data_IF_406857783702
#
_entry.id   IF_406857783702
#
_cell.length_a   1.000
_cell.length_b   1.000
_cell.length_c   1.000
_cell.angle_alpha   90.00
_cell.angle_beta   90.00
_cell.angle_gamma   90.00
#
_symmetry.space_group_name_H-M   'P 1'
#
loop_
_entity.id
_entity.type
_entity.pdbx_description
1 polymer ?
#
# COMPACT_ATOMS: atom_id res chain seq x y z
N UNK A 1 -75.48 3.86 30.92
CA UNK A 1 -75.96 3.35 32.23
C UNK A 1 -75.54 2.15 32.09
N UNK A 2 -74.35 1.73 32.41
CA UNK A 2 -74.11 1.00 34.02
C UNK A 2 -75.03 -0.52 33.67
N UNK A 3 -75.15 -1.58 34.04
CA UNK A 3 -73.33 -2.14 34.79
C UNK A 3 -73.38 -3.63 34.55
N UNK A 4 -72.56 -4.53 34.80
CA UNK A 4 -72.15 -5.43 35.62
C UNK A 4 -73.70 -6.79 35.20
N UNK A 5 -72.91 -7.91 35.43
CA UNK A 5 -71.84 -8.86 36.15
C UNK A 5 -71.59 -10.14 35.51
N UNK A 6 -70.31 -10.53 35.37
CA UNK A 6 -69.89 -11.56 35.74
C UNK A 6 -70.32 -13.15 35.30
N UNK A 7 -70.07 -14.25 34.72
CA UNK A 7 -69.34 -15.07 35.02
C UNK A 7 -68.54 -16.02 33.82
N UNK A 8 -67.51 -16.05 34.16
CA UNK A 8 -66.38 -17.45 32.88
C UNK A 8 -64.91 -17.05 33.70
N UNK A 9 -64.54 -16.35 34.48
CA UNK A 9 -63.58 -16.66 35.62
C UNK A 9 -63.47 -17.88 36.32
N UNK A 10 -63.52 -19.21 35.47
CA UNK A 10 -62.69 -19.89 36.46
C UNK A 10 -61.49 -21.02 36.13
N UNK A 11 -60.69 -21.46 36.74
CA UNK A 11 -60.06 -22.27 36.39
C UNK A 11 -59.01 -22.22 35.03
N UNK A 12 -58.10 -20.68 35.33
CA UNK A 12 -56.93 -20.39 35.25
C UNK A 12 -55.98 -21.00 36.53
N UNK A 13 -55.45 -22.24 36.28
CA UNK A 13 -54.44 -22.88 37.48
C UNK A 13 -53.13 -22.29 37.34
N UNK A 14 -52.52 -21.23 37.83
CA UNK A 14 -51.43 -20.39 37.87
C UNK A 14 -50.43 -21.10 38.34
N UNK A 15 -50.94 -22.18 39.02
CA UNK A 15 -49.68 -22.63 40.03
C UNK A 15 -49.29 -24.13 39.41
N UNK A 16 -50.30 -24.53 38.40
CA UNK A 16 -49.67 -25.60 37.22
C UNK A 16 -48.29 -25.45 36.13
N UNK A 17 -49.22 -24.17 35.67
CA UNK A 17 -48.17 -23.67 34.72
C UNK A 17 -46.30 -23.30 35.07
N UNK A 18 -46.71 -22.48 36.75
CA UNK A 18 -45.52 -22.45 37.39
C UNK A 18 -44.41 -23.25 37.90
N UNK A 19 -45.30 -24.34 37.73
CA UNK A 19 -44.24 -25.64 38.30
C UNK A 19 -43.59 -26.46 37.20
N UNK A 20 -44.64 -26.42 35.62
CA UNK A 20 -44.20 -26.39 34.67
C UNK A 20 -43.12 -25.73 34.03
N UNK A 21 -42.87 -24.96 34.29
CA UNK A 21 -41.92 -23.59 34.14
C UNK A 21 -40.61 -23.87 34.72
N UNK A 22 -40.86 -24.21 35.95
CA UNK A 22 -39.89 -24.45 36.97
C UNK A 22 -38.77 -25.72 36.60
N UNK A 23 -40.03 -26.72 36.14
CA UNK A 23 -39.19 -27.98 36.00
C UNK A 23 -38.31 -28.34 34.57
N UNK A 24 -39.00 -27.43 33.72
CA UNK A 24 -38.18 -27.02 32.34
C UNK A 24 -37.10 -26.15 32.49
N UNK A 25 -36.77 -25.15 33.45
CA UNK A 25 -35.88 -24.55 33.86
C UNK A 25 -34.68 -25.44 34.88
N UNK A 26 -35.21 -26.37 35.45
CA UNK A 26 -34.30 -27.16 35.95
C UNK A 26 -33.46 -28.38 35.26
N UNK A 27 -34.15 -28.97 34.47
CA UNK A 27 -34.43 -30.05 33.81
C UNK A 27 -33.16 -29.30 32.25
N UNK A 28 -33.33 -28.29 32.03
CA UNK A 28 -32.38 -27.25 30.83
C UNK A 28 -31.23 -27.23 31.41
N UNK A 29 -31.25 -26.94 32.97
CA UNK A 29 -29.75 -26.66 33.48
C UNK A 29 -29.27 -27.62 33.92
N UNK A 30 -29.68 -28.80 34.27
CA UNK A 30 -28.99 -30.21 34.10
C UNK A 30 -29.01 -30.86 33.08
N UNK A 31 -29.19 -30.92 31.52
CA UNK A 31 -28.97 -31.21 30.26
C UNK A 31 -27.87 -29.98 29.79
N UNK A 32 -27.64 -28.79 30.69
CA UNK A 32 -26.93 -28.44 30.05
C UNK A 32 -25.10 -28.32 30.54
N UNK A 33 -25.28 -29.21 32.35
CA UNK A 33 -24.20 -29.20 33.13
C UNK A 33 -23.90 -30.99 32.57
N UNK A 34 -25.00 -32.02 32.11
CA UNK A 34 -24.47 -33.04 31.32
C UNK A 34 -23.63 -32.81 30.13
N UNK A 35 -24.39 -31.80 29.17
CA UNK A 35 -23.13 -31.96 28.32
C UNK A 35 -21.55 -31.22 28.26
N UNK A 36 -21.65 -30.17 29.26
CA UNK A 36 -20.49 -29.40 29.55
C UNK A 36 -19.17 -31.00 30.43
N UNK A 37 -20.13 -31.65 31.23
CA UNK A 37 -19.09 -32.50 31.57
C UNK A 37 -19.07 -33.69 30.50
N UNK A 38 -20.06 -33.54 29.21
CA UNK A 38 -19.03 -34.67 28.37
C UNK A 38 -18.39 -34.36 27.38
N UNK A 39 -18.59 -32.91 26.87
CA UNK A 39 -17.08 -32.10 26.31
C UNK A 39 -16.47 -32.26 27.08
N UNK A 40 -15.66 -32.21 28.66
CA UNK A 40 -14.79 -32.08 29.39
C UNK A 40 -14.34 -33.51 29.35
N UNK A 41 -15.20 -34.57 29.87
CA UNK A 41 -14.84 -35.84 29.50
C UNK A 41 -13.88 -36.37 27.93
N UNK A 42 -14.20 -36.23 26.66
CA UNK A 42 -14.14 -35.85 25.52
C UNK A 42 -12.42 -35.18 25.76
N UNK A 43 -12.54 -33.81 25.84
CA UNK A 43 -11.62 -33.37 26.06
C UNK A 43 -9.76 -34.17 26.90
N UNK A 44 -10.49 -34.44 27.47
CA UNK A 44 -9.06 -35.26 29.20
C UNK A 44 -9.00 -36.78 27.79
N UNK A 45 -9.79 -36.98 27.34
CA UNK A 45 -8.96 -38.59 26.95
C UNK A 45 -8.60 -38.44 25.79
N UNK A 46 -8.84 -37.46 24.74
CA UNK A 46 -8.23 -37.02 23.75
C UNK A 46 -7.01 -36.19 24.01
N UNK A 47 -6.74 -35.03 25.19
CA UNK A 47 -5.34 -35.19 25.84
C UNK A 47 -4.46 -36.23 26.22
N UNK A 48 -5.09 -37.27 26.85
CA UNK A 48 -4.15 -38.49 27.31
C UNK A 48 -3.70 -39.14 26.02
N UNK A 49 -4.36 -39.09 25.37
CA UNK A 49 -4.30 -39.75 23.94
C UNK A 49 -3.08 -39.11 23.31
N UNK A 50 -3.23 -37.90 23.14
CA UNK A 50 -1.78 -36.94 22.17
C UNK A 50 -0.13 -37.24 23.52
N UNK A 51 -0.60 -37.53 24.82
CA UNK A 51 0.36 -37.68 25.32
C UNK A 51 1.00 -38.82 25.59
N UNK A 52 -0.01 -40.02 25.38
CA UNK A 52 0.46 -41.39 24.72
C UNK A 52 1.30 -41.84 23.61
N UNK A 53 0.87 -40.99 22.88
CA UNK A 53 1.74 -40.74 21.64
C UNK A 53 2.85 -40.08 21.62
N UNK A 54 3.35 -38.84 22.53
CA UNK A 54 4.21 -37.96 22.50
C UNK A 54 4.79 -39.17 23.03
N UNK A 55 4.69 -40.00 23.90
CA UNK A 55 5.84 -40.51 25.02
C UNK A 55 6.12 -41.70 23.78
N UNK A 56 5.41 -42.21 23.54
CA UNK A 56 6.08 -43.03 22.17
C UNK A 56 6.73 -42.16 21.15
N UNK A 57 6.86 -40.81 21.02
CA UNK A 57 7.58 -40.40 19.97
C UNK A 57 8.92 -39.75 20.44
N UNK A 58 9.42 -39.81 21.52
CA UNK A 58 9.97 -39.60 22.35
C UNK A 58 11.36 -40.70 21.98
N UNK A 59 11.38 -41.89 21.65
CA UNK A 59 12.34 -42.69 21.00
C UNK A 59 13.39 -41.86 20.01
N UNK A 60 14.63 -41.30 20.76
CA UNK A 60 15.43 -40.99 19.69
C UNK A 60 16.13 -41.72 18.60
N UNK A 61 16.00 -41.33 17.39
CA UNK A 61 16.43 -41.93 16.06
C UNK A 61 17.90 -41.92 16.60
N UNK A 62 18.34 -40.96 16.42
CA UNK A 62 20.06 -40.69 16.66
C UNK A 62 19.91 -40.42 18.59
N UNK A 63 21.22 -41.59 18.39
CA UNK A 63 22.00 -41.66 19.86
C UNK A 63 23.38 -41.13 19.66
N UNK A 64 24.01 -40.05 20.07
CA UNK A 64 25.45 -39.91 20.41
C UNK A 64 26.28 -41.06 21.48
N UNK A 65 27.15 -42.23 20.46
CA UNK A 65 28.03 -42.60 21.98
C UNK A 65 29.42 -42.13 21.78
N UNK A 66 29.77 -41.53 22.53
CA UNK A 66 31.34 -40.95 23.16
C UNK A 66 32.30 -42.04 22.79
N UNK A 67 32.88 -42.64 22.17
CA UNK A 67 34.12 -43.89 22.11
C UNK A 67 35.58 -42.99 22.61
N UNK A 68 35.78 -43.73 23.96
CA UNK A 68 36.78 -43.19 24.40
C UNK A 68 36.88 -41.48 24.97
N UNK A 69 35.41 -41.59 24.94
CA UNK A 69 34.99 -39.76 25.38
C UNK A 69 35.40 -38.75 24.95
N UNK A 70 36.12 -38.77 23.43
CA UNK A 70 36.76 -37.94 22.84
C UNK A 70 35.90 -38.03 21.58
N UNK A 71 36.14 -38.90 20.70
CA UNK A 71 34.86 -39.27 19.53
C UNK A 71 33.68 -39.67 19.68
N UNK A 72 32.96 -38.33 19.25
CA UNK A 72 31.02 -38.99 19.28
C UNK A 72 30.81 -39.60 17.96
N UNK A 73 30.45 -40.87 18.10
CA UNK A 73 29.74 -41.73 16.95
C UNK A 73 27.79 -41.09 17.08
N UNK A 74 27.84 -41.03 15.78
CA UNK A 74 26.78 -41.09 15.98
C UNK A 74 25.75 -42.64 15.22
N UNK A 75 25.19 -43.30 16.31
CA UNK A 75 24.69 -44.56 15.87
C UNK A 75 22.95 -44.13 15.54
N UNK A 76 22.80 -44.29 14.65
CA UNK A 76 21.84 -44.27 13.79
C UNK A 76 20.62 -45.90 14.10
N UNK A 77 19.72 -45.88 14.82
CA UNK A 77 18.83 -47.00 15.06
C UNK A 77 17.62 -47.18 13.42
N UNK A 78 18.65 -47.58 12.34
CA UNK A 78 17.79 -48.02 11.44
C UNK A 78 16.68 -48.77 11.15
N UNK A 79 16.31 -49.84 12.08
CA UNK A 79 15.16 -49.88 12.53
C UNK A 79 13.94 -49.35 12.86
N UNK A 80 14.04 -48.24 13.57
CA UNK A 80 13.34 -47.21 13.68
C UNK A 80 13.33 -45.75 12.49
N UNK A 81 14.01 -46.27 12.09
CA UNK A 81 14.19 -45.19 10.91
C UNK A 81 13.36 -45.58 10.07
N UNK A 82 13.87 -46.58 9.18
CA UNK A 82 12.63 -47.53 8.27
C UNK A 82 11.69 -47.34 8.90
N UNK A 83 10.96 -47.77 10.32
CA UNK A 83 9.63 -48.19 10.80
C UNK A 83 9.53 -47.15 11.00
N UNK A 84 9.59 -46.13 10.96
CA UNK A 84 9.05 -44.75 11.09
C UNK A 84 9.45 -43.48 9.97
N UNK A 85 9.71 -43.64 9.11
CA UNK A 85 10.08 -43.39 7.60
C UNK A 85 9.74 -44.08 6.50
N UNK A 86 8.63 -44.94 6.31
CA UNK A 86 8.26 -45.66 5.13
C UNK A 86 9.01 -44.67 3.98
N UNK A 87 9.22 -45.99 2.87
CA UNK A 87 10.06 -44.83 1.83
C UNK A 87 8.49 -43.98 1.23
N UNK A 88 7.16 -44.45 1.01
CA UNK A 88 5.89 -43.49 0.91
C UNK A 88 6.03 -42.48 1.16
N UNK A 89 6.31 -42.13 3.03
CA UNK A 89 6.20 -41.00 3.55
C UNK A 89 8.17 -40.13 3.35
N UNK A 90 8.78 -40.38 2.75
CA UNK A 90 9.89 -39.48 2.64
C UNK A 90 9.41 -38.92 1.10
N UNK A 91 8.78 -39.98 0.01
CA UNK A 91 8.68 -39.38 -0.79
C UNK A 91 7.09 -38.10 -0.85
N UNK A 92 6.12 -38.62 0.09
CA UNK A 92 5.10 -37.59 0.78
C UNK A 92 5.82 -36.23 1.08
N UNK A 93 6.58 -36.70 2.08
CA UNK A 93 7.27 -35.22 2.45
C UNK A 93 8.26 -34.52 1.64
N UNK A 94 8.67 -34.66 0.48
CA UNK A 94 9.61 -34.68 -0.91
C UNK A 94 8.28 -33.91 -1.56
N UNK A 95 7.24 -34.60 -2.23
CA UNK A 95 6.07 -33.83 -2.78
C UNK A 95 5.13 -32.89 -1.79
N UNK A 96 5.30 -32.61 -0.58
CA UNK A 96 5.15 -31.67 0.35
C UNK A 96 6.20 -30.64 0.28
N UNK A 97 7.42 -30.90 0.05
CA UNK A 97 8.39 -29.68 0.25
C UNK A 97 7.79 -29.00 -1.10
N UNK A 98 8.00 -29.33 -2.71
CA UNK A 98 7.70 -29.26 -3.42
C UNK A 98 6.80 -28.03 -3.78
N UNK A 99 5.57 -28.87 -3.16
CA UNK A 99 4.36 -28.13 -3.15
C UNK A 99 4.37 -26.69 -2.59
N UNK A 100 4.93 -26.65 -1.28
CA UNK A 100 5.03 -25.47 -0.27
C UNK A 100 6.23 -24.71 -0.90
N UNK A 101 7.30 -25.02 -1.39
CA UNK A 101 7.95 -24.37 -2.72
C UNK A 101 7.30 -23.63 -4.07
N UNK A 102 6.32 -24.38 -4.70
CA UNK A 102 5.64 -23.79 -5.36
C UNK A 102 4.50 -23.43 -4.96
N UNK A 103 3.99 -22.78 -3.88
CA UNK A 103 2.96 -22.01 -3.17
C UNK A 103 3.40 -20.82 -2.60
N UNK A 104 5.38 -20.82 -2.37
CA UNK A 104 5.80 -19.87 -2.12
C UNK A 104 6.55 -18.75 -3.31
N UNK A 105 6.19 -19.73 -4.28
CA UNK A 105 6.51 -18.63 -5.60
C UNK A 105 5.72 -18.32 -6.06
N UNK A 106 4.40 -19.04 -6.37
CA UNK A 106 3.08 -18.34 -6.33
C UNK A 106 2.85 -17.60 -5.54
N UNK A 107 2.98 -16.97 -4.13
CA UNK A 107 2.58 -15.77 -3.36
C UNK A 107 3.93 -14.21 -3.73
N UNK A 108 5.11 -15.12 -3.68
CA UNK A 108 6.36 -14.42 -4.48
C UNK A 108 5.93 -13.49 -5.44
N UNK A 109 5.18 -14.20 -6.78
CA UNK A 109 5.25 -13.60 -7.88
C UNK A 109 4.03 -12.51 -8.11
N UNK A 110 2.99 -12.97 -6.79
CA UNK A 110 1.87 -12.29 -6.50
C UNK A 110 2.11 -10.89 -6.07
N UNK A 111 3.40 -11.48 -4.61
CA UNK A 111 3.58 -9.77 -4.38
C UNK A 111 4.14 -8.65 -5.47
N UNK A 112 4.81 -9.68 -6.31
CA UNK A 112 5.68 -8.51 -7.11
C UNK A 112 5.05 -8.06 -8.00
N UNK A 113 3.84 -8.43 -8.96
CA UNK A 113 2.81 -8.18 -9.53
C UNK A 113 1.91 -6.92 -9.16
N UNK A 114 1.90 -7.15 -7.29
CA UNK A 114 0.82 -6.11 -6.63
C UNK A 114 2.29 -5.11 -6.17
N UNK A 115 2.85 -4.90 -6.23
CA UNK A 115 4.35 -4.43 -6.14
C UNK A 115 4.81 -2.98 -7.69
N UNK A 116 4.39 -4.32 -8.63
CA UNK A 116 4.27 -3.32 -9.82
C UNK A 116 3.37 -2.91 -9.90
N UNK A 117 1.98 -3.47 -9.64
CA UNK A 117 0.67 -2.04 -9.71
C UNK A 117 0.93 -1.33 -8.66
N UNK A 118 1.10 -1.12 -8.07
CA UNK A 118 1.34 -0.14 -6.91
C UNK A 118 2.37 0.93 -7.39
N UNK A 119 3.46 0.55 -7.48
CA UNK A 119 4.57 1.55 -8.60
C UNK A 119 3.59 2.26 -9.54
N UNK A 120 3.18 1.20 -10.62
CA UNK A 120 2.76 1.92 -11.87
C UNK A 120 1.07 3.29 -10.73
N UNK A 121 0.57 2.81 -10.43
CA UNK A 121 -0.58 3.92 -9.72
C UNK A 121 -0.06 5.00 -9.20
N UNK A 122 1.21 4.84 -8.59
CA UNK A 122 2.03 5.88 -7.41
C UNK A 122 2.21 6.54 -9.13
N UNK A 123 2.96 6.18 -9.98
CA UNK A 123 3.51 7.26 -10.87
C UNK A 123 2.39 7.45 -11.71
N UNK A 124 0.89 6.93 -11.68
CA UNK A 124 0.32 7.41 -12.66
C UNK A 124 -0.35 8.95 -11.42
N UNK A 125 -0.42 8.54 -10.56
CA UNK A 125 -0.79 9.84 -9.55
C UNK A 125 0.05 10.96 -9.63
N UNK A 126 1.45 10.81 -9.75
CA UNK A 126 2.37 11.92 -9.73
C UNK A 126 2.34 12.41 -11.07
N UNK A 127 2.44 11.81 -11.96
CA UNK A 127 1.96 12.15 -13.43
C UNK A 127 0.93 13.39 -13.15
N UNK A 128 -0.47 12.65 -13.14
CA UNK A 128 -1.38 13.38 -12.76
C UNK A 128 -1.41 14.72 -12.02
N UNK A 129 -0.60 14.68 -10.53
CA UNK A 129 -0.14 15.96 -9.53
C UNK A 129 0.76 16.75 -10.32
N UNK A 130 1.55 16.15 -11.78
CA UNK A 130 2.48 17.18 -12.36
C UNK A 130 1.89 17.50 -13.29
N UNK A 131 1.01 16.74 -14.26
CA UNK A 131 0.59 17.55 -15.31
C UNK A 131 -0.60 19.03 -14.92
N UNK A 132 -1.49 18.45 -13.44
CA UNK A 132 -2.31 19.64 -13.07
C UNK A 132 -1.72 21.00 -12.55
N UNK A 133 -0.63 20.25 -11.36
CA UNK A 133 0.04 21.41 -10.91
C UNK A 133 1.09 22.19 -11.96
N UNK A 134 1.21 21.52 -12.94
CA UNK A 134 2.24 22.85 -13.90
C UNK A 134 0.97 23.87 -14.68
N UNK A 135 -0.12 23.25 -14.86
CA UNK A 135 -1.35 23.93 -15.62
C UNK A 135 -1.92 25.07 -14.29
N UNK A 136 -2.14 24.76 -13.13
CA UNK A 136 -2.42 25.98 -12.37
C UNK A 136 -1.04 26.62 -12.05
N UNK A 137 0.41 26.27 -12.09
CA UNK A 137 1.03 27.40 -11.73
C UNK A 137 2.00 28.07 -13.04
N UNK A 138 1.15 27.54 -14.13
CA UNK A 138 1.54 28.09 -15.60
C UNK A 138 2.59 27.63 -15.76
N UNK A 139 3.60 26.81 -15.14
CA UNK A 139 4.95 25.84 -15.29
C UNK A 139 5.35 25.13 -16.39
N UNK A 140 5.72 25.21 -17.17
CA UNK A 140 6.59 23.94 -17.46
C UNK A 140 7.08 22.74 -16.59
N UNK A 141 7.07 22.70 -15.63
CA UNK A 141 7.57 21.50 -14.74
C UNK A 141 7.30 22.00 -13.42
N UNK A 142 6.25 21.67 -12.68
CA UNK A 142 5.85 22.16 -11.32
C UNK A 142 6.63 21.47 -10.50
N UNK A 143 7.97 20.28 -10.63
CA UNK A 143 8.82 19.75 -9.66
C UNK A 143 10.04 20.51 -9.85
N UNK A 144 10.48 20.43 -11.16
CA UNK A 144 11.74 21.40 -11.37
C UNK A 144 11.60 22.79 -10.98
N UNK A 145 10.34 23.34 -10.71
CA UNK A 145 10.18 24.67 -10.34
C UNK A 145 11.02 24.80 -9.07
N UNK A 146 10.65 23.54 -7.90
CA UNK A 146 10.39 23.50 -6.36
C UNK A 146 11.79 23.35 -6.37
N UNK A 147 12.32 22.30 -7.29
CA UNK A 147 14.28 22.17 -7.09
C UNK A 147 14.77 22.90 -6.80
N UNK A 148 14.71 24.27 -8.42
CA UNK A 148 14.92 25.01 -8.15
C UNK A 148 15.42 26.31 -7.53
N UNK A 149 14.38 26.26 -6.63
CA UNK A 149 13.43 27.12 -5.62
C UNK A 149 14.72 26.68 -4.10
N UNK A 150 14.68 25.57 -4.30
CA UNK A 150 15.43 24.72 -3.00
C UNK A 150 16.96 24.91 -2.94
N UNK A 151 17.04 24.66 -4.09
CA UNK A 151 18.94 24.86 -4.68
C UNK A 151 19.37 26.25 -5.39
N UNK A 152 18.03 27.38 -4.55
CA UNK A 152 18.66 28.77 -5.09
C UNK A 152 20.05 29.78 -4.44
N UNK A 153 20.52 28.86 -3.50
CA UNK A 153 21.63 29.43 -3.15
C UNK A 153 22.77 28.64 -3.13
N UNK A 154 22.86 27.33 -3.89
CA UNK A 154 23.85 26.74 -4.14
C UNK A 154 24.79 26.46 -5.00
N UNK A 155 25.98 27.04 -5.30
CA UNK A 155 26.82 27.67 -6.35
C UNK A 155 27.03 26.21 -6.79
N UNK A 156 27.16 25.40 -5.75
CA UNK A 156 27.75 23.97 -6.58
C UNK A 156 26.35 23.02 -7.59
N UNK A 157 25.51 23.85 -7.45
CA UNK A 157 24.79 23.52 -8.89
C UNK A 157 24.31 23.84 -9.86
N UNK A 158 25.27 25.00 -10.08
CA UNK A 158 25.56 25.64 -11.34
C UNK A 158 26.85 25.53 -11.87
N UNK A 159 27.74 24.16 -11.27
CA UNK A 159 28.79 23.95 -12.08
C UNK A 159 28.16 22.71 -13.21
N UNK A 160 29.00 22.79 -14.62
CA UNK A 160 29.36 22.26 -15.43
C UNK A 160 28.20 21.06 -15.54
N UNK A 161 27.29 20.60 -16.11
CA UNK A 161 26.64 18.96 -16.39
C UNK A 161 27.43 17.83 -16.75
N UNK A 162 28.83 18.40 -17.58
CA UNK A 162 30.13 17.66 -18.16
C UNK A 162 30.78 17.30 -17.54
N UNK A 163 30.64 16.78 -15.97
CA UNK A 163 32.09 16.35 -15.61
C UNK A 163 31.59 14.82 -15.25
N UNK A 164 30.28 14.84 -15.29
CA UNK A 164 29.68 13.79 -14.29
C UNK A 164 28.79 12.47 -14.80
N UNK A 165 28.57 12.22 -15.78
CA UNK A 165 28.37 11.05 -16.36
C UNK A 165 29.30 9.73 -16.39
N UNK A 166 30.24 10.06 -15.88
CA UNK A 166 31.15 8.25 -15.58
C UNK A 166 31.05 8.72 -14.14
N UNK A 167 29.94 7.24 -13.95
CA UNK A 167 30.05 6.48 -12.39
C UNK A 167 31.83 5.96 -11.76
N UNK A 168 31.99 5.75 -12.84
CA UNK A 168 33.45 5.09 -12.89
C UNK A 168 34.34 6.09 -12.44
N UNK A 169 34.57 7.64 -12.66
CA UNK A 169 35.35 8.80 -12.04
C UNK A 169 35.21 8.95 -10.83
N UNK A 170 33.30 9.01 -10.46
CA UNK A 170 33.28 9.25 -9.29
C UNK A 170 33.35 7.89 -8.45
N UNK A 171 33.75 6.67 -8.64
CA UNK A 171 34.08 5.54 -8.03
C UNK A 171 35.57 5.80 -7.36
N UNK A 172 36.25 6.44 -8.46
CA UNK A 172 37.36 6.63 -7.88
C UNK A 172 37.98 7.37 -6.94
N UNK A 173 37.09 8.59 -7.28
CA UNK A 173 37.19 9.65 -5.85
C UNK A 173 36.79 8.75 -4.58
N UNK A 174 36.10 7.72 -4.55
CA UNK A 174 35.63 7.05 -3.70
C UNK A 174 36.21 6.04 -3.39
N UNK A 175 37.40 5.64 -3.51
CA UNK A 175 38.14 5.01 -3.47
C UNK A 175 37.65 3.47 -3.71
N UNK A 176 36.76 3.21 -5.09
CA UNK A 176 36.10 2.41 -4.89
C UNK A 176 35.52 1.60 -4.34
N UNK A 177 34.68 2.73 -3.33
CA UNK A 177 34.00 2.03 -2.63
C UNK A 177 32.27 2.20 -2.72
N UNK A 178 31.46 1.52 -2.96
CA UNK A 178 30.50 1.98 -3.35
C UNK A 178 29.12 1.95 -2.23
N UNK A 179 29.73 1.72 -0.65
CA UNK A 179 28.20 2.53 0.54
C UNK A 179 29.12 3.76 0.79
N UNK A 180 30.05 4.23 0.52
CA UNK A 180 30.48 5.36 0.99
C UNK A 180 29.42 6.63 0.31
N UNK A 181 28.84 6.92 1.42
CA UNK A 181 28.17 8.06 1.76
C UNK A 181 28.38 9.50 0.81
N UNK A 182 29.65 9.94 0.42
CA UNK A 182 30.31 11.03 0.20
C UNK A 182 29.40 10.59 -1.69
N UNK A 183 29.46 9.21 -2.40
CA UNK A 183 29.41 8.89 -3.72
C UNK A 183 27.86 8.92 -3.76
N UNK A 184 27.14 9.04 -2.85
CA UNK A 184 25.62 8.83 -2.70
C UNK A 184 25.62 10.49 -2.75
N UNK A 185 25.55 11.19 -1.90
CA UNK A 185 25.75 12.17 -1.89
C UNK A 185 26.19 13.53 -3.31
N UNK A 186 26.95 13.23 -4.09
CA UNK A 186 27.80 13.21 -5.10
C UNK A 186 26.54 13.10 -6.26
N UNK A 187 26.23 12.04 -6.42
CA UNK A 187 25.63 11.63 -7.45
C UNK A 187 24.00 12.25 -7.51
N UNK A 188 23.33 12.26 -6.17
CA UNK A 188 22.59 13.40 -5.68
C UNK A 188 21.66 14.65 -6.13
N UNK A 189 23.55 15.04 -5.89
CA UNK A 189 23.51 16.51 -6.55
C UNK A 189 24.04 17.05 -7.75
N UNK A 190 24.47 15.53 -8.65
CA UNK A 190 24.09 16.08 -10.14
C UNK A 190 23.10 15.31 -10.42
N UNK A 191 22.35 14.45 -9.98
CA UNK A 191 21.43 14.24 -10.74
C UNK A 191 20.15 15.35 -10.03
N UNK A 192 20.33 16.56 -9.43
CA UNK A 192 19.77 17.14 -9.41
C UNK A 192 20.01 18.49 -10.31
N UNK A 193 21.36 18.97 -10.71
CA UNK A 193 21.66 19.93 -11.45
C UNK A 193 21.30 19.55 -12.88
N UNK A 194 21.17 18.13 -12.70
CA UNK A 194 20.29 17.84 -14.49
C UNK A 194 18.79 18.49 -14.24
N UNK A 195 18.19 18.48 -13.43
CA UNK A 195 16.82 18.85 -13.32
C UNK A 195 16.45 20.59 -13.02
N UNK A 196 17.53 21.26 -12.61
CA UNK A 196 17.58 22.20 -12.37
C UNK A 196 17.28 23.70 -13.62
N UNK A 197 16.58 24.61 -13.61
CA UNK A 197 16.59 25.41 -14.82
C UNK A 197 18.01 26.58 -14.43
N UNK A 198 18.56 26.42 -15.35
CA UNK A 198 19.46 27.66 -15.65
C UNK A 198 19.53 27.78 -16.68
N UNK A 199 19.70 29.11 -16.94
CA UNK A 199 20.30 30.35 -17.74
C UNK A 199 21.60 30.71 -17.99
N UNK A 200 22.54 30.39 -19.24
CA UNK A 200 23.93 30.47 -19.24
C UNK A 200 23.95 31.54 -20.30
N UNK A 201 24.86 32.50 -19.90
CA UNK A 201 25.18 34.16 -20.69
C UNK A 201 26.64 33.27 -21.20
N UNK A 202 27.09 33.55 -22.32
CA UNK A 202 28.29 33.21 -23.11
C UNK A 202 28.78 34.84 -23.19
N UNK A 203 30.01 35.07 -22.77
CA UNK A 203 30.45 36.03 -22.63
C UNK A 203 31.03 36.40 -23.83
N UNK A 204 30.73 38.12 -24.31
CA UNK A 204 31.06 38.23 -25.76
C UNK A 204 32.63 37.81 -26.59
N UNK A 205 33.25 37.60 -25.15
CA UNK A 205 34.60 37.39 -25.87
C UNK A 205 34.53 35.63 -26.39
N UNK A 206 33.41 34.88 -25.86
CA UNK A 206 33.61 33.42 -26.02
C UNK A 206 34.47 32.62 -25.19
N UNK A 207 35.02 33.26 -24.26
CA UNK A 207 35.80 32.54 -23.32
C UNK A 207 35.87 31.57 -21.93
N UNK A 208 33.98 32.70 -21.70
CA UNK A 208 33.49 32.51 -20.38
C UNK A 208 32.09 32.31 -20.25
N UNK A 209 31.36 31.36 -19.97
CA UNK A 209 30.13 30.77 -19.60
C UNK A 209 29.47 31.21 -18.53
N UNK A 210 28.84 32.11 -18.18
CA UNK A 210 28.71 32.65 -17.14
C UNK A 210 26.82 31.66 -16.66
N UNK A 211 26.75 31.14 -15.89
CA UNK A 211 25.67 30.47 -15.39
C UNK A 211 24.66 30.75 -14.48
N UNK A 212 23.36 30.81 -14.50
CA UNK A 212 22.63 31.47 -12.96
C UNK A 212 21.44 30.63 -13.15
N UNK A 213 20.88 30.75 -11.85
CA UNK A 213 19.44 29.90 -12.03
C UNK A 213 18.35 30.82 -12.33
N UNK A 214 17.70 30.24 -13.20
CA UNK A 214 16.39 30.76 -14.01
C UNK A 214 15.22 31.29 -12.92
N UNK A 215 15.22 32.19 -12.22
CA UNK A 215 14.08 33.26 -11.48
C UNK A 215 12.63 33.34 -11.88
N UNK A 216 12.58 32.91 -13.36
CA UNK A 216 11.37 33.27 -13.66
C UNK A 216 10.19 32.21 -14.32
N UNK A 217 10.30 31.83 -12.47
CA UNK A 217 8.91 31.02 -11.74
C UNK A 217 7.91 31.82 -11.50
N UNK A 218 7.02 30.99 -10.72
CA UNK A 218 6.07 31.83 -9.87
C UNK A 218 6.41 31.48 -8.38
N UNK A 219 6.96 30.39 -8.28
CA UNK A 219 7.64 30.15 -6.79
C UNK A 219 8.82 30.94 -6.36
N UNK A 220 9.93 31.69 -7.31
CA UNK A 220 10.09 33.32 -7.20
C UNK A 220 9.86 34.10 -6.87
N UNK A 221 8.47 34.22 -7.66
CA UNK A 221 7.48 35.71 -7.79
C UNK A 221 7.54 35.74 -6.00
N UNK A 222 6.50 34.55 -6.11
CA UNK A 222 5.67 34.93 -4.63
C UNK A 222 6.83 34.56 -3.50
N UNK A 223 7.81 34.31 -3.48
CA UNK A 223 9.07 34.73 -2.50
C UNK A 223 9.37 36.02 -2.00
N UNK A 224 9.60 36.77 -3.34
CA UNK A 224 9.79 37.90 -3.44
C UNK A 224 8.72 39.01 -3.18
N UNK A 225 7.48 38.73 -3.29
CA UNK A 225 6.56 39.17 -2.40
C UNK A 225 6.25 38.63 -1.44
N UNK A 226 6.72 37.99 -1.12
CA UNK A 226 6.60 37.62 0.42
C UNK A 226 7.52 38.18 1.24
N UNK A 227 8.51 38.42 0.89
CA UNK A 227 9.86 39.38 1.83
C UNK A 227 9.57 40.49 1.38
N UNK A 228 8.81 41.03 0.48
CA UNK A 228 8.44 42.69 0.30
C UNK A 228 7.42 42.80 1.21
N UNK A 229 6.68 42.36 1.46
CA UNK A 229 5.81 42.31 2.49
C UNK A 229 5.43 41.97 3.71
N UNK A 230 6.62 40.99 4.70
CA UNK A 230 6.92 41.10 5.75
C UNK A 230 8.52 40.50 5.58
N UNK A 231 9.04 41.56 6.44
CA UNK A 231 10.76 41.69 5.88
C UNK A 231 11.19 40.83 7.10
N UNK A 232 10.09 40.31 8.24
CA UNK A 232 10.07 39.29 9.27
C UNK A 232 10.99 38.01 8.76
N UNK A 233 10.42 37.28 7.58
CA UNK A 233 11.19 36.69 6.54
C UNK A 233 12.81 36.99 6.05
N UNK A 234 12.74 38.05 6.12
CA UNK A 234 14.39 38.52 5.49
C UNK A 234 15.60 38.33 6.92
N UNK A 235 15.08 38.13 7.74
CA UNK A 235 15.67 37.82 9.19
C UNK A 235 15.89 36.12 9.17
N UNK A 236 14.84 35.42 8.96
CA UNK A 236 15.15 34.10 8.69
C UNK A 236 15.91 33.15 7.88
N UNK A 237 16.24 31.68 8.78
CA UNK A 237 17.32 31.53 7.98
C UNK A 237 16.82 30.55 6.99
N UNK A 238 17.69 30.80 5.58
CA UNK A 238 17.31 30.32 4.44
C UNK A 238 16.87 29.17 4.40
N UNK A 239 17.09 27.78 4.99
CA UNK A 239 16.06 27.11 4.80
C UNK A 239 14.99 26.85 5.26
N UNK A 240 14.27 27.92 6.70
CA UNK A 240 13.05 27.91 6.49
C UNK A 240 12.36 28.50 6.08
N UNK A 241 13.20 29.51 5.36
CA UNK A 241 11.88 30.79 4.28
C UNK A 241 12.18 29.57 3.14
N UNK A 242 12.88 29.19 2.44
CA UNK A 242 12.49 27.58 1.86
C UNK A 242 11.44 27.14 1.82
N UNK A 243 11.63 26.50 3.16
CA UNK A 243 10.16 25.05 3.88
C UNK A 243 9.20 25.73 3.11
N UNK A 244 8.95 26.92 3.99
CA UNK A 244 7.84 27.52 4.30
C UNK A 244 7.03 28.28 2.55
N UNK A 245 8.08 28.53 1.75
CA UNK A 245 7.58 29.02 0.26
C UNK A 245 7.15 27.54 -0.19
N UNK A 246 7.78 26.74 -0.38
CA UNK A 246 7.62 25.21 -1.12
C UNK A 246 6.32 24.87 -0.36
N UNK A 247 6.04 24.93 0.80
CA UNK A 247 4.85 24.40 1.62
C UNK A 247 3.88 25.33 1.11
N UNK A 248 3.95 26.68 1.03
CA UNK A 248 2.78 27.60 0.79
C UNK A 248 2.45 27.20 -1.01
N UNK A 249 3.67 26.81 -2.07
CA UNK A 249 3.17 26.62 -3.19
C UNK A 249 2.90 25.40 -3.36
N UNK A 250 3.18 24.13 -2.62
CA UNK A 250 2.57 23.04 -2.38
C UNK A 250 1.32 23.32 -2.14
N UNK A 251 0.43 23.93 -1.35
CA UNK A 251 -0.92 24.42 -0.62
C UNK A 251 -1.30 24.73 -1.95
N UNK A 252 -1.09 25.63 -2.72
CA UNK A 252 -1.86 26.47 -3.76
C UNK A 252 -1.94 25.44 -4.51
N UNK A 253 -0.60 24.80 -5.31
CA UNK A 253 -0.99 24.04 -5.86
C UNK A 253 -2.25 22.86 -5.83
N UNK A 254 -1.78 22.60 -4.79
CA UNK A 254 -3.03 21.28 -4.42
C UNK A 254 -4.55 21.92 -4.32
N UNK A 255 -4.63 23.39 -3.77
CA UNK A 255 -6.18 23.85 -3.58
C UNK A 255 -6.57 23.89 -5.45
N UNK A 256 -5.36 24.32 -6.29
CA UNK A 256 -6.02 24.88 -7.48
C UNK A 256 -6.58 23.29 -8.32
N UNK A 257 -5.48 22.31 -7.81
CA UNK A 257 -6.25 20.89 -8.29
C UNK A 257 -7.22 20.51 -8.27
N UNK A 258 -8.29 20.68 -6.82
CA UNK A 258 -9.00 20.51 -6.26
C UNK A 258 -10.20 20.89 -7.02
N UNK A 259 -9.80 22.47 -7.03
CA UNK A 259 -11.01 23.58 -8.17
C UNK A 259 -10.88 22.46 -9.74
N UNK A 260 -9.85 22.47 -9.79
CA UNK A 260 -9.59 22.02 -11.39
C UNK A 260 -10.85 20.61 -11.43
N UNK A 261 -10.45 20.30 -10.75
CA UNK A 261 -10.89 18.34 -10.31
C UNK A 261 -12.33 18.43 -10.65
N UNK A 262 -12.91 19.35 -9.51
CA UNK A 262 -14.10 19.56 -9.78
C UNK A 262 -14.84 20.19 -10.83
N UNK A 263 -14.34 20.80 -11.59
CA UNK A 263 -15.00 21.33 -12.62
C UNK A 263 -14.89 20.60 -13.74
N UNK A 264 -13.79 19.86 -13.90
CA UNK A 264 -13.36 19.22 -14.88
C UNK A 264 -14.39 18.10 -14.47
N UNK A 265 -15.01 17.22 -13.17
CA UNK A 265 -16.35 16.41 -12.84
C UNK A 265 -17.60 17.07 -13.41
N UNK A 266 -17.78 18.65 -13.12
CA UNK A 266 -18.60 18.47 -13.52
C UNK A 266 -19.10 18.81 -14.89
N UNK A 267 -17.91 19.25 -15.69
CA UNK A 267 -18.03 19.01 -16.91
C UNK A 267 -18.32 17.71 -17.59
N UNK A 268 -17.76 16.45 -17.43
CA UNK A 268 -17.81 15.24 -17.65
C UNK A 268 -19.30 14.92 -17.30
N UNK A 269 -19.93 15.17 -16.17
CA UNK A 269 -21.20 14.87 -15.34
C UNK A 269 -21.89 15.51 -16.38
N UNK A 270 -22.50 16.65 -17.18
CA UNK A 270 -22.63 17.45 -18.12
C UNK A 270 -22.57 16.63 -19.46
N UNK A 271 -21.28 16.62 -19.59
CA UNK A 271 -21.21 15.16 -21.42
C UNK A 271 -22.36 13.81 -20.65
N UNK A 272 -21.77 13.09 -20.06
CA UNK A 272 -22.79 12.21 -20.11
C UNK A 272 -23.97 12.29 -19.61
N UNK A 273 -24.47 13.48 -19.51
CA UNK A 273 -26.09 13.89 -19.11
C UNK A 273 -26.47 14.27 -20.68
N UNK A 274 -25.77 14.80 -21.48
CA UNK A 274 -25.79 15.15 -23.23
C UNK A 274 -26.33 13.86 -23.62
N UNK A 275 -24.76 12.72 -23.76
CA UNK A 275 -24.75 11.43 -24.39
C UNK A 275 -25.75 10.81 -24.18
N UNK A 276 -26.50 10.33 -22.84
CA UNK A 276 -27.99 9.77 -22.25
C UNK A 276 -29.15 10.60 -23.21
N UNK A 277 -29.12 11.93 -23.18
CA UNK A 277 -30.30 12.60 -23.73
C UNK A 277 -29.97 11.71 -25.46
N UNK A 278 -29.06 12.53 -26.12
CA UNK A 278 -28.90 11.61 -27.64
C UNK A 278 -28.46 10.07 -27.73
N UNK A 279 -29.02 9.41 -26.52
CA UNK A 279 -28.82 7.97 -26.87
C UNK A 279 -30.14 7.26 -26.71
N UNK A 280 -30.98 8.32 -25.96
CA UNK A 280 -32.52 7.80 -25.73
C UNK A 280 -33.16 8.17 -26.98
N UNK A 281 -32.90 8.97 -27.96
CA UNK A 281 -33.16 9.81 -29.23
C UNK A 281 -33.18 8.84 -30.00
N UNK A 282 -31.91 7.86 -30.44
CA UNK A 282 -31.38 7.01 -31.36
C UNK A 282 -31.46 6.01 -31.10
N UNK A 283 -32.19 5.22 -29.64
CA UNK A 283 -33.06 4.18 -28.94
C UNK A 283 -34.80 4.23 -29.64
N UNK A 284 -35.36 5.41 -29.13
CA UNK A 284 -36.12 5.99 -29.64
C UNK A 284 -36.51 5.53 -30.95
N UNK A 285 -35.89 6.33 -32.18
CA UNK A 285 -35.97 6.43 -33.26
C UNK A 285 -35.48 5.05 -33.74
N UNK A 286 -34.66 3.87 -33.16
CA UNK A 286 -34.51 2.86 -33.68
C UNK A 286 -35.84 2.01 -33.42
N UNK A 287 -36.45 1.82 -32.22
CA UNK A 287 -37.77 0.84 -32.06
C UNK A 287 -38.43 2.10 -32.79
N UNK A 288 -39.23 2.60 -33.12
CA UNK A 288 -39.99 3.35 -33.98
C UNK A 288 -39.75 2.32 -35.82
N UNK A 289 -38.33 2.89 -36.03
CA UNK A 289 -38.01 2.04 -37.63
C UNK A 289 -37.97 0.52 -37.09
N UNK A 290 -37.81 -0.27 -36.05
CA UNK A 290 -38.32 -1.50 -35.88
C UNK A 290 -39.50 -2.45 -35.81
N UNK A 291 -40.65 -0.82 -35.13
CA UNK A 291 -41.85 -1.47 -35.20
C UNK A 291 -42.50 -1.22 -36.43
N UNK A 292 -42.54 0.01 -36.99
CA UNK A 292 -43.17 0.11 -38.52
C UNK A 292 -41.96 -0.89 -39.50
N UNK A 293 -41.18 -1.12 -39.40
CA UNK A 293 -40.39 -2.13 -40.28
C UNK A 293 -40.76 -3.89 -40.17
N UNK A 294 -41.54 -3.71 -39.11
CA UNK A 294 -42.34 -5.11 -38.91
C UNK A 294 -43.91 -5.19 -39.52
N UNK A 295 -44.19 -3.86 -39.14
CA UNK A 295 -46.06 -3.57 -39.94
C UNK A 295 -45.88 -4.17 -41.87
N UNK A 296 -44.44 -3.67 -42.45
CA UNK A 296 -44.36 -3.80 -43.86
C UNK A 296 -43.90 -5.01 -44.26
N UNK A 297 -44.07 -5.87 -43.44
CA UNK A 297 -43.82 -7.56 -43.42
C UNK A 297 -45.04 -7.92 -43.63
N UNK A 298 -46.12 -7.49 -43.17
CA UNK A 298 -47.48 -8.33 -43.57
C UNK A 298 -48.20 -7.98 -44.76
#
# INVERSE_FOLDING_TARGET
MESDSDEDIDNFDIFRDLDIDLMDVFTRSQRAELRRMARLHNLRTTADFVRMFQQQRNERIFKLYWLFGFFPLPKVNYGLLWRRHRPADIVRSSMRLVIAIAAGAVRLSRLFVYGIAVFQWLRDILQWVFIYGSMVTFSTNFFVDIETYIFRDSADVLHPRGSTSDWLKNLQSANGNVLDWSLWTKILYDMVSSTVRLQCVKDQDGDSEFCYIDKNSLIFRFSDVIALHFPIFESLPSPVLTFLVVLLYLTYGFAGQMISFNVLFYFIMQIIFRFESVSKIIFGVGKILWHNGGELIV
#
